data_IF_126024535880
#
_entry.id   IF_126024535880
#
_cell.length_a   1.000
_cell.length_b   1.000
_cell.length_c   1.000
_cell.angle_alpha   90.00
_cell.angle_beta   90.00
_cell.angle_gamma   90.00
#
_symmetry.space_group_name_H-M   'P 1'
#
loop_
_entity.id
_entity.type
_entity.pdbx_description
1 polymer ?
#
# COMPACT_ATOMS: atom_id res chain seq x y z
N UNK A 1 -64.50 -8.05 -55.20
CA UNK A 1 -64.13 -7.47 -54.56
C UNK A 1 -63.54 -8.26 -53.04
N UNK A 2 -62.36 -7.63 -53.16
CA UNK A 2 -61.84 -8.72 -52.09
C UNK A 2 -61.16 -7.80 -51.25
N UNK A 3 -61.42 -8.15 -49.95
CA UNK A 3 -60.88 -7.15 -48.57
C UNK A 3 -59.54 -8.16 -48.23
N UNK A 4 -58.43 -7.07 -47.92
CA UNK A 4 -57.41 -7.60 -47.89
C UNK A 4 -57.24 -6.94 -46.14
N UNK A 5 -57.10 -7.82 -45.13
CA UNK A 5 -57.05 -7.64 -43.62
C UNK A 5 -55.49 -7.47 -43.78
N UNK A 6 -55.06 -6.62 -42.95
CA UNK A 6 -53.67 -5.37 -42.35
C UNK A 6 -53.78 -6.31 -41.18
N UNK A 7 -52.89 -7.39 -40.61
CA UNK A 7 -52.76 -7.85 -39.66
C UNK A 7 -51.41 -6.58 -39.13
N UNK A 8 -51.15 -6.37 -37.70
CA UNK A 8 -50.26 -5.46 -37.92
C UNK A 8 -50.19 -6.33 -36.21
N UNK A 9 -48.70 -6.69 -36.12
CA UNK A 9 -48.07 -7.40 -35.10
C UNK A 9 -46.97 -6.94 -34.65
N UNK A 10 -48.21 -6.10 -33.28
CA UNK A 10 -46.83 -5.04 -32.55
C UNK A 10 -46.09 -5.86 -31.62
N UNK A 11 -44.53 -5.41 -31.83
CA UNK A 11 -43.19 -6.39 -30.94
C UNK A 11 -43.15 -5.70 -29.76
N UNK A 12 -43.48 -5.79 -28.87
CA UNK A 12 -43.14 -5.07 -27.85
C UNK A 12 -41.41 -5.97 -27.60
N UNK A 13 -40.68 -4.99 -27.88
CA UNK A 13 -39.20 -5.35 -27.54
C UNK A 13 -39.41 -4.62 -25.65
N UNK A 14 -38.76 -5.78 -25.26
CA UNK A 14 -38.64 -5.82 -23.61
C UNK A 14 -36.72 -5.37 -23.52
N UNK A 15 -36.76 -4.22 -23.29
CA UNK A 15 -35.11 -3.80 -22.94
C UNK A 15 -35.13 -4.48 -21.50
N UNK A 16 -34.49 -5.40 -21.20
CA UNK A 16 -34.32 -5.59 -19.81
C UNK A 16 -33.12 -4.87 -20.38
N UNK A 17 -32.91 -3.72 -18.81
CA UNK A 17 -31.69 -2.88 -18.66
C UNK A 17 -30.62 -3.99 -17.39
N UNK A 18 -29.91 -4.59 -17.48
CA UNK A 18 -29.28 -5.38 -16.60
C UNK A 18 -28.28 -4.23 -15.89
N UNK A 19 -28.99 -3.57 -14.94
CA UNK A 19 -27.93 -2.55 -14.26
C UNK A 19 -26.75 -3.58 -13.78
N UNK A 20 -26.02 -3.44 -14.47
CA UNK A 20 -24.67 -3.62 -13.82
C UNK A 20 -24.38 -2.58 -12.54
N UNK A 21 -24.61 -2.98 -11.56
CA UNK A 21 -24.19 -2.39 -10.49
C UNK A 21 -22.77 -2.37 -10.32
N UNK A 22 -21.79 -1.36 -11.27
CA UNK A 22 -20.71 -1.08 -10.58
C UNK A 22 -21.08 -0.58 -9.32
N UNK A 23 -20.37 -1.10 -7.99
CA UNK A 23 -19.62 -0.19 -6.95
C UNK A 23 -18.83 0.62 -6.99
N UNK A 24 -18.46 1.21 -8.21
CA UNK A 24 -16.86 2.23 -7.98
C UNK A 24 -17.07 2.84 -7.03
N UNK A 25 -16.32 1.90 -5.83
CA UNK A 25 -16.29 2.67 -4.20
C UNK A 25 -15.61 4.08 -4.75
N UNK A 26 -16.27 5.47 -4.02
CA UNK A 26 -15.93 6.73 -4.17
C UNK A 26 -14.35 7.08 -4.63
N UNK A 27 -13.72 7.03 -5.39
CA UNK A 27 -12.74 7.49 -5.72
C UNK A 27 -12.74 8.36 -5.28
N UNK A 28 -11.64 8.94 -4.18
CA UNK A 28 -11.65 10.47 -3.67
C UNK A 28 -11.04 10.57 -5.60
N UNK A 29 -11.12 12.17 -5.24
CA UNK A 29 -10.62 12.88 -6.16
C UNK A 29 -8.84 12.95 -6.28
N UNK A 30 -8.47 13.26 -7.13
CA UNK A 30 -6.76 13.34 -6.78
C UNK A 30 -6.12 15.02 -6.68
N UNK A 31 -5.39 15.05 -5.89
CA UNK A 31 -4.46 16.57 -5.72
C UNK A 31 -4.51 16.66 -6.77
N UNK A 32 -4.46 17.81 -7.57
CA UNK A 32 -5.07 18.39 -9.14
C UNK A 32 -3.71 19.88 -9.04
N UNK A 33 -3.72 20.39 -7.89
CA UNK A 33 -2.35 21.33 -7.69
C UNK A 33 -1.13 20.63 -8.13
N UNK A 34 0.22 22.13 -8.88
CA UNK A 34 1.35 21.78 -8.74
C UNK A 34 1.83 21.05 -7.49
N UNK A 35 2.66 20.02 -7.35
CA UNK A 35 3.51 19.82 -6.31
C UNK A 35 4.54 20.53 -5.84
N UNK A 36 4.59 21.70 -6.86
CA UNK A 36 5.23 22.42 -6.24
C UNK A 36 5.29 23.88 -6.21
N UNK A 37 3.87 23.94 -5.93
CA UNK A 37 2.98 25.01 -5.61
C UNK A 37 3.55 25.96 -4.26
N UNK A 38 3.80 26.97 -4.57
CA UNK A 38 4.37 27.83 -3.33
C UNK A 38 4.11 27.30 -1.84
N UNK A 39 2.96 27.11 -1.41
CA UNK A 39 2.80 26.78 0.01
C UNK A 39 3.51 25.17 0.08
N UNK A 40 3.45 24.58 -0.77
CA UNK A 40 4.75 22.95 -0.37
C UNK A 40 6.00 23.58 -1.15
N UNK A 41 6.22 23.70 -2.00
CA UNK A 41 7.67 23.56 -2.37
C UNK A 41 8.41 22.41 -2.27
N UNK A 42 7.70 21.11 -2.90
CA UNK A 42 7.96 19.87 -2.74
C UNK A 42 9.63 19.64 -3.17
N UNK A 43 10.35 20.08 -4.45
CA UNK A 43 11.81 20.47 -4.84
C UNK A 43 12.52 20.86 -4.17
N UNK A 44 12.29 22.08 -3.28
CA UNK A 44 13.43 23.07 -2.60
C UNK A 44 13.14 22.73 -0.93
N UNK A 45 12.27 22.47 -0.40
CA UNK A 45 12.07 22.56 1.04
C UNK A 45 12.76 21.48 1.36
N UNK A 46 13.48 21.74 2.89
CA UNK A 46 13.80 20.88 3.62
C UNK A 46 13.45 19.60 3.97
N UNK A 47 13.46 18.76 4.75
CA UNK A 47 13.24 17.23 5.22
C UNK A 47 13.37 16.65 6.10
N UNK A 48 12.46 16.40 6.85
CA UNK A 48 12.86 15.46 8.12
C UNK A 48 12.36 13.58 8.02
N UNK A 49 12.87 13.22 7.32
CA UNK A 49 12.32 11.93 7.32
C UNK A 49 13.47 11.10 7.98
N UNK A 50 13.01 9.26 8.19
CA UNK A 50 14.07 9.04 8.85
C UNK A 50 15.23 9.11 8.19
N UNK A 51 15.45 8.84 6.59
CA UNK A 51 16.40 8.92 5.68
C UNK A 51 17.69 9.89 6.08
N UNK A 52 16.66 11.28 6.27
CA UNK A 52 17.51 12.60 6.85
C UNK A 52 18.32 12.31 8.38
N UNK A 53 17.12 11.50 9.03
CA UNK A 53 18.21 10.94 10.62
C UNK A 53 19.20 10.21 10.11
N UNK A 54 19.38 9.33 9.71
CA UNK A 54 20.33 8.31 9.43
C UNK A 54 21.35 9.31 8.36
N UNK A 55 20.82 9.84 7.52
CA UNK A 55 22.67 10.38 7.03
C UNK A 55 23.08 11.70 7.95
N UNK A 56 22.29 12.63 8.96
CA UNK A 56 22.47 12.71 10.09
C UNK A 56 23.54 12.02 10.69
N UNK A 57 23.46 10.82 11.11
CA UNK A 57 24.22 10.33 12.29
C UNK A 57 25.32 9.51 11.65
N UNK A 58 25.63 9.29 10.45
CA UNK A 58 26.63 8.95 9.38
C UNK A 58 27.43 9.91 9.18
N UNK A 59 27.20 11.45 9.16
CA UNK A 59 27.93 12.18 8.91
C UNK A 59 28.73 12.75 10.51
N UNK A 60 28.03 12.47 11.39
CA UNK A 60 28.34 13.00 12.74
C UNK A 60 29.63 11.62 13.33
N UNK A 61 29.40 10.42 12.41
CA UNK A 61 30.11 9.45 12.78
C UNK A 61 29.66 8.28 13.54
N UNK A 62 27.95 8.77 14.39
CA UNK A 62 27.13 8.14 15.09
C UNK A 62 26.75 6.46 15.03
N UNK A 63 26.80 6.65 13.33
CA UNK A 63 26.57 5.61 12.35
C UNK A 63 27.13 5.15 11.44
N UNK A 64 27.61 3.78 10.75
CA UNK A 64 27.55 3.86 9.62
C UNK A 64 26.66 2.58 7.95
N UNK A 65 27.37 3.08 7.09
CA UNK A 65 26.73 1.75 6.37
C UNK A 65 27.68 0.69 6.47
N UNK A 66 27.38 0.04 6.49
CA UNK A 66 28.59 -1.43 5.84
C UNK A 66 27.90 -2.14 4.98
N UNK A 67 29.13 -2.54 4.24
CA UNK A 67 29.31 -2.96 3.02
C UNK A 67 29.21 -4.75 3.13
N UNK A 68 28.21 -5.45 2.49
CA UNK A 68 28.19 -7.08 2.28
C UNK A 68 28.20 -7.52 1.09
N UNK A 69 28.93 -8.35 0.72
CA UNK A 69 29.22 -8.87 -0.99
C UNK A 69 28.44 -9.00 -1.54
N UNK A 70 27.57 -9.49 -0.72
CA UNK A 70 25.73 -10.16 -1.51
C UNK A 70 24.92 -9.51 -1.64
N UNK A 71 24.89 -8.13 -0.58
CA UNK A 71 23.36 -7.51 -0.47
C UNK A 71 23.89 -6.14 -0.15
N UNK A 72 24.82 -5.45 -0.96
CA UNK A 72 25.26 -4.43 -0.65
C UNK A 72 25.36 -3.56 0.49
N UNK A 73 24.51 -2.82 0.72
CA UNK A 73 24.10 -1.69 1.71
C UNK A 73 23.08 -2.27 2.51
N UNK A 74 22.10 -3.22 1.61
CA UNK A 74 21.03 -3.48 2.36
C UNK A 74 20.65 -3.74 3.81
N UNK A 75 21.80 -4.98 4.35
CA UNK A 75 21.82 -5.19 5.30
C UNK A 75 21.40 -3.63 6.36
N UNK A 76 22.73 -3.34 6.45
CA UNK A 76 22.94 -2.07 7.80
C UNK A 76 21.84 -0.71 7.28
N UNK A 77 21.01 -0.90 5.81
CA UNK A 77 20.12 -0.02 5.89
C UNK A 77 18.92 0.07 6.70
N UNK A 78 18.45 -1.34 6.50
CA UNK A 78 17.58 -1.87 7.09
C UNK A 78 17.84 -1.95 8.88
N UNK A 79 19.04 -2.03 9.06
CA UNK A 79 18.78 -1.86 10.49
C UNK A 79 18.92 -0.62 11.26
N UNK A 80 19.36 0.18 10.76
CA UNK A 80 19.68 1.36 10.26
C UNK A 80 18.14 2.19 11.18
N UNK A 81 17.47 1.67 9.84
CA UNK A 81 15.90 2.15 9.40
C UNK A 81 14.77 1.53 10.35
N UNK A 82 15.44 0.50 10.98
CA UNK A 82 14.10 -0.54 11.79
C UNK A 82 13.39 -0.90 10.63
N UNK A 83 13.82 -1.22 9.78
CA UNK A 83 12.99 -2.19 8.46
C UNK A 83 13.18 -3.58 9.58
N UNK A 84 11.69 -4.24 9.68
CA UNK A 84 12.15 -5.78 9.64
C UNK A 84 11.83 -6.38 8.22
N UNK A 85 13.27 -7.65 8.55
CA UNK A 85 13.11 -8.47 7.41
C UNK A 85 12.02 -9.28 7.17
N UNK A 86 11.09 -9.42 7.88
CA UNK A 86 9.69 -10.53 8.20
C UNK A 86 8.71 -9.50 7.18
N UNK A 87 9.07 -8.46 6.70
CA UNK A 87 8.52 -7.44 5.97
C UNK A 87 8.37 -7.57 4.31
N UNK A 88 9.43 -8.46 4.23
CA UNK A 88 9.87 -9.03 2.94
C UNK A 88 8.86 -9.18 1.79
N UNK A 89 8.59 -8.38 0.56
CA UNK A 89 7.81 -8.95 -0.29
C UNK A 89 8.72 -8.94 -1.86
N UNK A 90 7.65 -9.86 -2.57
CA UNK A 90 8.92 -9.84 -3.74
C UNK A 90 8.01 -9.70 -4.57
N UNK A 91 8.13 -8.21 -5.71
CA UNK A 91 7.70 -7.93 -7.16
C UNK A 91 8.87 -8.43 -8.74
N UNK A 92 8.13 -8.86 -9.55
CA UNK A 92 8.68 -9.36 -10.80
C UNK A 92 8.67 -8.42 -11.71
N UNK A 93 7.39 -7.89 -11.77
CA UNK A 93 6.71 -6.82 -12.74
C UNK A 93 7.63 -6.13 -13.12
N UNK A 94 7.82 -5.71 -14.28
CA UNK A 94 8.90 -4.29 -14.60
C UNK A 94 8.28 -2.89 -15.05
N UNK A 95 7.48 -2.69 -14.07
CA UNK A 95 6.93 -1.57 -14.03
C UNK A 95 8.04 -0.83 -12.96
N UNK A 96 8.93 -0.03 -13.16
CA UNK A 96 10.29 0.66 -12.67
C UNK A 96 11.42 1.08 -13.58
N UNK A 97 12.33 2.22 -13.16
CA UNK A 97 13.36 2.57 -13.83
C UNK A 97 14.22 1.80 -13.80
N UNK A 98 14.09 0.80 -13.00
CA UNK A 98 15.17 -0.36 -13.04
C UNK A 98 14.66 -1.45 -13.67
N UNK A 99 13.59 -1.51 -14.47
CA UNK A 99 13.19 -2.57 -15.30
C UNK A 99 13.85 -3.79 -15.72
N UNK A 100 14.56 -3.19 -16.28
CA UNK A 100 15.28 -3.98 -16.94
C UNK A 100 16.42 -5.42 -16.04
N UNK A 101 16.23 -4.94 -14.71
CA UNK A 101 16.85 -5.93 -13.95
C UNK A 101 16.10 -6.73 -13.29
N UNK A 102 14.70 -6.59 -13.17
CA UNK A 102 13.68 -7.50 -12.52
C UNK A 102 13.12 -8.13 -13.62
N UNK A 103 13.17 -9.94 -12.94
CA UNK A 103 12.52 -10.82 -13.77
C UNK A 103 11.75 -11.53 -12.51
N UNK A 104 11.41 -12.61 -13.23
CA UNK A 104 10.67 -13.88 -12.28
C UNK A 104 12.15 -14.06 -11.20
N UNK A 105 12.97 -14.57 -12.11
CA UNK A 105 14.46 -15.61 -11.39
C UNK A 105 15.11 -14.15 -10.76
N UNK A 106 14.58 -12.97 -10.57
CA UNK A 106 15.42 -11.37 -10.32
C UNK A 106 14.56 -10.58 -9.80
N UNK A 107 13.53 -11.14 -8.69
CA UNK A 107 12.45 -10.34 -8.53
C UNK A 107 13.22 -8.83 -7.63
N UNK A 108 12.57 -7.71 -7.74
CA UNK A 108 12.32 -6.91 -6.48
C UNK A 108 12.21 -7.13 -5.23
N UNK A 109 13.11 -7.22 -4.50
CA UNK A 109 12.56 -6.97 -2.83
C UNK A 109 12.27 -5.90 -2.38
N UNK A 110 11.19 -5.84 -2.23
CA UNK A 110 10.62 -4.32 -0.99
C UNK A 110 10.49 -4.96 0.75
N UNK A 111 11.03 -4.05 1.44
CA UNK A 111 11.28 -4.41 3.01
C UNK A 111 10.35 -2.57 3.60
N UNK A 112 9.53 -2.86 4.22
CA UNK A 112 8.84 -1.74 5.32
C UNK A 112 8.66 -1.74 6.53
N UNK A 113 8.40 -0.39 7.09
CA UNK A 113 8.22 -0.39 8.36
C UNK A 113 6.46 0.96 8.06
N UNK A 114 6.20 1.40 9.26
CA UNK A 114 5.20 2.36 9.27
C UNK A 114 5.85 3.44 8.22
N UNK A 115 7.11 3.77 7.99
CA UNK A 115 7.81 5.25 7.82
C UNK A 115 8.39 5.27 6.61
N UNK A 116 8.86 3.94 5.85
CA UNK A 116 10.32 3.71 5.39
C UNK A 116 9.49 2.34 4.48
N UNK A 117 9.77 2.67 2.93
CA UNK A 117 10.18 1.20 2.25
C UNK A 117 11.60 1.34 1.84
N UNK A 118 11.97 0.11 1.19
CA UNK A 118 13.09 -0.53 0.59
C UNK A 118 13.64 -1.01 -0.47
N UNK A 119 13.55 -0.79 -1.35
CA UNK A 119 13.36 -1.09 -2.41
C UNK A 119 14.68 -2.11 -2.96
N UNK A 120 14.93 -3.17 -3.08
CA UNK A 120 16.06 -3.67 -3.36
C UNK A 120 15.90 -4.48 -4.66
N UNK A 121 17.04 -4.99 -5.96
CA UNK A 121 17.56 -5.67 -6.51
C UNK A 121 18.62 -6.39 -6.86
N UNK A 122 19.27 -7.44 -6.86
CA UNK A 122 20.47 -8.63 -6.96
C UNK A 122 20.91 -7.48 -7.86
N UNK A 123 22.17 -7.09 -7.86
CA UNK A 123 22.95 -6.17 -9.13
C UNK A 123 22.53 -5.66 -9.65
N UNK A 124 21.53 -4.90 -9.90
CA UNK A 124 20.94 -3.60 -10.27
C UNK A 124 21.93 -2.48 -9.41
N UNK A 125 22.80 -2.58 -8.82
CA UNK A 125 23.83 -1.44 -8.31
C UNK A 125 22.76 0.07 -7.47
N UNK A 126 21.76 0.31 -7.50
CA UNK A 126 20.76 0.84 -6.63
C UNK A 126 19.95 0.28 -5.99
N UNK A 127 20.00 1.27 -4.40
CA UNK A 127 19.26 0.76 -3.35
C UNK A 127 18.37 1.75 -3.42
N UNK A 128 16.66 1.71 -3.38
CA UNK A 128 15.89 2.64 -3.95
C UNK A 128 15.17 2.79 -2.21
N UNK A 129 14.74 4.09 -1.44
CA UNK A 129 14.31 4.09 -0.46
C UNK A 129 13.44 5.28 -0.59
N UNK A 130 12.14 4.58 -0.03
CA UNK A 130 11.01 5.84 0.16
C UNK A 130 11.07 6.68 1.51
N UNK A 131 10.84 7.28 1.93
CA UNK A 131 10.41 7.67 3.50
C UNK A 131 9.50 9.06 3.49
N UNK A 132 8.63 8.72 4.64
CA UNK A 132 7.55 9.78 4.83
C UNK A 132 7.83 11.03 5.68
N UNK A 133 7.07 11.92 5.29
CA UNK A 133 7.50 13.27 5.59
C UNK A 133 6.49 14.36 5.73
N UNK A 134 6.07 15.00 6.98
CA UNK A 134 4.92 15.40 7.12
C UNK A 134 4.71 16.29 6.76
N UNK A 135 5.02 16.87 5.85
CA UNK A 135 4.60 18.63 5.14
C UNK A 135 4.92 18.31 3.18
N UNK A 136 5.90 17.18 3.42
CA UNK A 136 6.10 16.91 1.82
C UNK A 136 5.55 15.58 1.28
N UNK A 137 4.69 14.39 2.51
CA UNK A 137 4.61 12.96 1.96
C UNK A 137 5.78 12.53 1.86
N UNK A 138 5.82 11.41 0.47
CA UNK A 138 6.37 10.44 0.46
C UNK A 138 8.14 11.66 -0.34
N UNK A 139 9.04 11.06 0.21
CA UNK A 139 10.26 11.73 -0.09
C UNK A 139 11.08 10.23 -0.63
N UNK A 140 12.08 10.44 -2.06
CA UNK A 140 12.42 9.52 -2.26
C UNK A 140 14.01 10.02 -2.36
N UNK A 141 15.00 8.13 -2.11
CA UNK A 141 16.00 8.34 -2.08
C UNK A 141 17.10 7.43 -2.52
N UNK A 142 18.18 7.45 -2.90
CA UNK A 142 19.29 6.39 -3.55
C UNK A 142 19.80 6.16 -2.77
N UNK A 143 21.23 4.40 -2.88
CA UNK A 143 22.39 4.53 -2.41
C UNK A 143 22.56 3.64 -3.47
N UNK A 144 23.69 4.36 -3.96
CA UNK A 144 24.88 3.43 -5.02
C UNK A 144 25.12 2.40 -4.33
N UNK A 145 25.21 1.11 -4.84
CA UNK A 145 25.64 -0.21 -4.27
C UNK A 145 26.91 -0.25 -4.24
N UNK A 146 27.87 0.24 -4.58
CA UNK A 146 28.97 0.28 -4.73
C UNK A 146 29.85 0.50 -3.76
N UNK A 147 30.91 -0.73 -3.09
CA UNK A 147 31.96 0.51 -1.87
C UNK A 147 32.31 1.79 -2.11
N UNK A 148 31.72 3.05 -1.00
CA UNK A 148 32.43 4.28 -0.77
C UNK A 148 32.73 4.37 0.45
N UNK A 149 33.59 5.31 0.48
CA UNK A 149 34.44 5.78 1.85
C UNK A 149 33.40 6.12 3.00
N UNK A 150 32.16 6.64 1.94
CA UNK A 150 31.21 7.55 2.85
C UNK A 150 29.80 7.22 1.95
N UNK A 151 29.29 6.33 1.89
CA UNK A 151 28.05 5.93 1.69
C UNK A 151 26.76 6.64 2.29
N UNK A 152 26.40 7.11 1.40
CA UNK A 152 25.02 7.90 2.32
C UNK A 152 23.37 8.12 1.10
N UNK A 153 22.46 8.06 1.65
CA UNK A 153 20.93 8.33 0.86
C UNK A 153 20.98 9.52 -0.08
N UNK A 154 21.22 9.65 -1.04
CA UNK A 154 20.76 10.88 -1.48
C UNK A 154 19.16 10.92 -2.20
N UNK A 155 18.69 11.97 -2.13
CA UNK A 155 17.07 13.03 -2.71
C UNK A 155 17.05 12.24 -4.08
N UNK A 156 16.36 11.42 -4.67
CA UNK A 156 16.07 11.76 -5.61
C UNK A 156 14.93 11.96 -6.80
N UNK A 157 14.59 12.88 -7.35
CA UNK A 157 13.27 13.56 -7.63
C UNK A 157 12.96 12.86 -9.47
N UNK A 158 13.84 11.80 -9.87
CA UNK A 158 13.43 11.11 -10.85
C UNK A 158 12.19 10.05 -10.50
N UNK A 159 12.66 9.76 -9.25
CA UNK A 159 11.11 8.53 -8.90
C UNK A 159 9.45 9.23 -9.31
N UNK A 160 9.44 10.57 -9.16
CA UNK A 160 8.24 11.23 -9.53
C UNK A 160 7.64 11.02 -10.84
N UNK A 161 8.31 10.54 -11.27
CA UNK A 161 7.98 10.08 -12.85
C UNK A 161 6.90 9.07 -12.79
N UNK A 162 6.94 8.09 -11.27
CA UNK A 162 6.16 7.10 -11.51
C UNK A 162 4.87 7.20 -10.11
N UNK A 163 6.31 8.03 -9.37
CA UNK A 163 5.58 8.47 -8.12
C UNK A 163 4.77 9.05 -7.71
N UNK A 164 4.33 10.49 -8.44
CA UNK A 164 3.14 11.17 -8.74
C UNK A 164 2.86 10.63 -9.75
N UNK A 165 1.33 9.97 -9.45
CA UNK A 165 0.26 9.81 -10.64
C UNK A 165 -1.09 9.84 -10.00
N UNK A 166 -1.94 9.41 -11.05
CA UNK A 166 -3.28 9.09 -10.25
C UNK A 166 -3.61 7.65 -9.22
N UNK A 167 -2.70 7.50 -9.90
CA UNK A 167 -2.12 5.83 -8.58
C UNK A 167 -1.91 6.02 -7.25
N UNK A 168 -1.26 7.08 -7.37
CA UNK A 168 -1.04 8.33 -6.09
C UNK A 168 -1.91 9.08 -4.99
N UNK A 169 -2.64 9.41 -6.14
CA UNK A 169 -3.94 10.12 -5.76
C UNK A 169 -3.37 11.66 -6.14
N UNK A 170 -2.33 11.61 -7.24
CA UNK A 170 -1.61 13.30 -7.30
C UNK A 170 -0.70 13.60 -6.40
N UNK A 171 -0.19 13.02 -5.28
CA UNK A 171 0.79 13.33 -4.33
C UNK A 171 1.84 12.39 -4.56
N UNK A 172 3.33 13.20 -4.24
CA UNK A 172 4.35 12.02 -4.07
C UNK A 172 4.06 10.83 -3.07
N UNK A 173 3.64 9.38 -3.31
CA UNK A 173 3.65 8.09 -2.63
C UNK A 173 4.14 6.71 -3.38
N UNK A 174 3.28 5.90 -2.59
CA UNK A 174 3.45 4.69 -3.34
C UNK A 174 2.31 4.39 -3.55
N UNK A 175 2.64 3.09 -4.51
CA UNK A 175 1.29 1.99 -5.39
C UNK A 175 1.63 0.99 -5.11
N UNK A 176 0.65 0.24 -4.68
CA UNK A 176 1.04 -1.60 -5.00
C UNK A 176 0.02 -1.68 -6.27
N UNK A 177 0.77 -1.95 -7.38
CA UNK A 177 0.25 -2.34 -8.84
C UNK A 177 -0.08 -4.16 -8.93
N UNK A 178 -1.04 -4.45 -8.79
CA UNK A 178 -1.23 -5.42 -9.91
C UNK A 178 -1.18 -5.51 -11.17
N UNK A 179 -0.46 -6.15 -12.09
CA UNK A 179 -0.47 -6.17 -13.42
C UNK A 179 -1.26 -7.52 -13.99
N UNK A 180 -1.30 -7.05 -15.13
CA UNK A 180 -2.09 -8.35 -15.97
C UNK A 180 -0.99 -8.49 -16.91
N UNK A 181 -1.58 -10.37 -16.79
CA UNK A 181 -0.35 -11.09 -18.02
C UNK A 181 -1.09 -10.58 -19.46
N UNK A 182 0.46 -10.63 -20.00
CA UNK A 182 0.59 -9.93 -21.71
C UNK A 182 0.56 -11.25 -22.09
N UNK A 183 0.05 -10.95 -23.53
CA UNK A 183 0.45 -12.44 -24.17
C UNK A 183 1.99 -12.40 -25.25
N UNK A 184 2.34 -11.16 -24.91
CA UNK A 184 3.72 -10.80 -25.44
C UNK A 184 4.92 -10.12 -24.72
N UNK A 185 5.88 -10.18 -25.06
CA UNK A 185 6.74 -9.26 -24.41
C UNK A 185 7.13 -7.83 -24.88
N UNK A 186 6.47 -7.69 -26.45
CA UNK A 186 6.11 -6.37 -26.84
C UNK A 186 5.02 -5.90 -26.44
N UNK A 187 3.97 -6.49 -25.51
CA UNK A 187 2.91 -5.78 -24.79
C UNK A 187 2.84 -4.39 -23.79
N UNK A 188 2.32 -3.63 -23.99
CA UNK A 188 3.04 -2.72 -22.79
C UNK A 188 1.84 -3.83 -21.54
N UNK A 189 3.10 -3.00 -20.10
CA UNK A 189 2.29 -3.71 -19.18
C UNK A 189 1.27 -2.49 -18.41
N UNK A 190 0.11 -3.50 -18.83
CA UNK A 190 -1.11 -2.47 -17.83
C UNK A 190 -1.26 -3.33 -16.44
N UNK A 191 -2.26 -2.21 -15.58
CA UNK A 191 -2.26 -3.14 -14.36
C UNK A 191 -3.26 -2.21 -13.42
N UNK A 192 -3.43 -2.06 -12.31
CA UNK A 192 -4.52 -0.95 -11.86
C UNK A 192 -3.63 -1.48 -10.37
N UNK A 193 -4.23 0.07 -9.38
CA UNK A 193 -4.07 0.33 -8.05
C UNK A 193 -4.31 -1.27 -6.90
N UNK A 194 -3.56 -1.89 -6.21
CA UNK A 194 -3.94 -2.36 -5.01
C UNK A 194 -4.37 -1.80 -3.85
N UNK A 195 -5.87 -1.57 -3.62
CA UNK A 195 -5.47 -1.23 -2.22
C UNK A 195 -7.14 -2.23 -1.54
N UNK A 196 -7.25 -2.06 -0.24
CA UNK A 196 -8.02 -2.87 0.10
C UNK A 196 -9.52 -2.61 0.20
N UNK A 197 -10.01 -1.83 -1.04
CA UNK A 197 -11.28 -2.44 -1.82
C UNK A 197 -11.47 -3.16 -2.41
N UNK A 198 -9.64 -3.88 -3.56
CA UNK A 198 -9.75 -4.56 -4.39
C UNK A 198 -10.24 -5.96 -4.09
N UNK A 199 -11.48 -6.64 -4.79
CA UNK A 199 -11.33 -8.12 -4.71
C UNK A 199 -9.62 -8.77 -4.52
N UNK A 200 -10.12 -9.95 -3.62
CA UNK A 200 -8.82 -10.75 -3.36
C UNK A 200 -8.35 -11.54 -4.77
N UNK A 201 -9.09 -12.02 -5.53
CA UNK A 201 -8.54 -12.62 -6.63
C UNK A 201 -8.00 -12.10 -7.68
N UNK A 202 -8.54 -10.37 -7.90
CA UNK A 202 -8.09 -9.37 -8.41
C UNK A 202 -6.26 -8.64 -8.01
N UNK A 203 -5.56 -8.85 -6.95
CA UNK A 203 -4.49 -8.58 -6.62
C UNK A 203 -3.32 -9.10 -6.83
N UNK A 204 -2.25 -8.85 -6.52
CA UNK A 204 -0.91 -9.11 -6.97
C UNK A 204 -0.72 -9.93 -8.39
N UNK A 205 -1.21 -9.24 -9.54
CA UNK A 205 0.27 -9.63 -10.48
C UNK A 205 1.11 -9.08 -10.41
N UNK A 206 1.89 -9.86 -11.25
CA UNK A 206 3.40 -9.18 -11.24
C UNK A 206 4.04 -9.72 -9.62
N UNK A 207 3.14 -10.26 -8.68
CA UNK A 207 4.00 -10.59 -7.40
C UNK A 207 4.07 -11.65 -6.94
N UNK A 208 5.59 -12.10 -6.32
CA UNK A 208 5.02 -13.75 -5.54
C UNK A 208 4.57 -13.42 -4.71
N UNK A 209 3.50 -14.29 -3.93
CA UNK A 209 2.87 -14.16 -2.75
C UNK A 209 3.14 -16.02 -2.54
N UNK A 210 3.63 -15.87 -1.13
CA UNK A 210 4.11 -17.01 -0.27
C UNK A 210 2.81 -17.21 1.03
N UNK A 211 2.54 -17.84 1.64
CA UNK A 211 1.55 -18.36 2.99
C UNK A 211 1.32 -19.45 3.73
N UNK A 212 1.39 -20.32 4.96
CA UNK A 212 0.98 -21.27 4.94
C UNK A 212 -0.16 -21.40 4.83
N UNK A 213 -0.94 -20.84 4.38
CA UNK A 213 -2.82 -20.49 3.94
C UNK A 213 -2.63 -19.27 2.92
N UNK A 214 -2.53 -19.70 1.45
CA UNK A 214 -3.55 -18.63 0.68
C UNK A 214 -5.00 -19.04 0.05
N UNK A 215 -5.59 -17.63 -0.61
CA UNK A 215 -6.72 -17.82 -1.16
C UNK A 215 -6.72 -18.26 -2.18
N UNK A 216 -7.59 -19.37 -2.52
CA UNK A 216 -8.23 -19.98 -3.13
C UNK A 216 -7.90 -19.32 -5.12
N UNK A 217 -7.66 -17.74 -4.91
CA UNK A 217 -7.68 -17.54 -6.33
C UNK A 217 -7.06 -15.95 -6.11
N UNK A 218 -5.88 -15.83 -6.65
CA UNK A 218 -5.42 -14.71 -7.24
C UNK A 218 -4.44 -14.56 -8.02
N UNK A 219 -4.26 -13.51 -8.08
CA UNK A 219 -3.56 -13.28 -9.35
C UNK A 219 -1.63 -13.29 -9.39
N UNK A 220 -1.35 -13.51 -8.27
CA UNK A 220 0.45 -13.69 -7.74
C UNK A 220 0.80 -14.98 -7.94
N UNK A 221 2.25 -15.19 -8.37
CA UNK A 221 2.93 -16.21 -8.79
C UNK A 221 2.96 -16.63 -10.53
N UNK A 222 1.71 -15.84 -11.22
CA UNK A 222 1.49 -16.29 -12.75
C UNK A 222 3.07 -15.54 -13.48
N UNK A 223 3.45 -16.29 -14.19
CA UNK A 223 4.31 -15.53 -15.76
C UNK A 223 3.58 -14.36 -15.75
N UNK A 224 4.74 -13.65 -16.14
CA UNK A 224 3.89 -12.21 -16.98
C UNK A 224 3.41 -12.21 -17.87
N UNK A 225 3.86 -13.20 -19.07
CA UNK A 225 3.26 -13.53 -20.01
C UNK A 225 2.65 -14.72 -20.16
N UNK A 226 1.79 -15.10 -20.29
CA UNK A 226 0.30 -16.83 -20.49
C UNK A 226 0.97 -17.42 -21.12
N UNK A 227 1.47 -18.58 -20.75
CA UNK A 227 1.50 -19.32 -21.72
C UNK A 227 0.12 -19.89 -22.32
N UNK A 228 -0.11 -21.07 -23.23
CA UNK A 228 -1.52 -20.83 -24.31
C UNK A 228 -2.70 -21.38 -23.71
N UNK A 229 -1.95 -22.64 -22.76
CA UNK A 229 -2.10 -23.15 -21.61
C UNK A 229 -2.31 -22.44 -20.02
N UNK A 230 -2.70 -21.75 -19.72
CA UNK A 230 -2.90 -21.55 -18.13
C UNK A 230 -2.87 -22.42 -16.79
N UNK A 231 -2.33 -23.13 -16.16
CA UNK A 231 -2.52 -23.64 -15.15
C UNK A 231 -2.08 -22.54 -13.92
N UNK A 232 -3.26 -22.90 -12.89
CA UNK A 232 -3.12 -21.89 -11.72
C UNK A 232 -1.68 -22.73 -10.83
N UNK A 233 -0.88 -21.34 -10.37
CA UNK A 233 0.36 -22.01 -9.79
C UNK A 233 -0.24 -22.51 -8.43
N UNK A 234 0.52 -23.56 -7.80
CA UNK A 234 0.53 -24.06 -6.76
C UNK A 234 0.58 -23.55 -5.48
N UNK A 235 0.32 -23.68 -4.35
CA UNK A 235 0.17 -22.60 -3.29
C UNK A 235 1.12 -23.07 -3.06
N UNK A 236 2.28 -22.15 -2.61
CA UNK A 236 3.47 -22.04 -1.52
C UNK A 236 3.90 -21.13 -0.11
N UNK A 237 4.48 -21.85 0.61
CA UNK A 237 4.85 -21.60 1.91
C UNK A 237 6.16 -20.29 1.86
N UNK A 238 6.84 -20.91 0.69
CA UNK A 238 7.96 -20.26 0.69
C UNK A 238 8.53 -19.83 -0.86
N UNK A 239 9.48 -19.79 -1.28
CA UNK A 239 10.00 -19.53 -2.94
C UNK A 239 11.42 -20.12 -2.96
N UNK A 240 11.96 -20.79 -1.88
CA UNK A 240 12.68 -21.81 -1.91
C UNK A 240 12.66 -22.79 -3.40
N UNK A 241 13.66 -22.78 -4.22
CA UNK A 241 13.90 -23.93 -5.02
C UNK A 241 12.69 -23.48 -6.62
N UNK A 242 12.68 -21.92 -6.35
CA UNK A 242 11.75 -21.51 -7.77
C UNK A 242 13.02 -20.63 -8.33
N UNK A 243 13.96 -19.91 -7.50
CA UNK A 243 14.81 -19.46 -8.21
C UNK A 243 16.20 -19.33 -6.94
N UNK A 244 17.51 -18.94 -7.36
CA UNK A 244 18.31 -18.82 -6.70
C UNK A 244 18.14 -17.40 -5.49
N UNK A 245 17.74 -17.70 -4.57
CA UNK A 245 17.85 -16.85 -3.05
C UNK A 245 19.12 -16.50 -2.98
N UNK A 246 20.34 -16.57 -3.65
CA UNK A 246 21.42 -16.04 -3.09
C UNK A 246 21.17 -14.24 -3.19
N UNK A 247 21.84 -13.40 -2.33
CA UNK A 247 21.46 -12.10 -2.14
C UNK A 247 20.03 -11.32 -1.60
N UNK A 248 18.99 -12.41 -1.41
CA UNK A 248 18.22 -12.10 -0.86
C UNK A 248 18.02 -12.36 0.58
N UNK A 249 17.11 -11.59 1.86
CA UNK A 249 17.39 -12.20 3.30
C UNK A 249 16.32 -13.01 3.56
N UNK A 250 15.39 -13.14 3.20
CA UNK A 250 14.35 -14.27 3.44
C UNK A 250 13.73 -14.86 2.17
N UNK A 251 13.28 -16.18 2.01
CA UNK A 251 12.82 -17.11 1.09
C UNK A 251 11.10 -16.57 1.07
N UNK A 252 10.59 -15.87 1.44
CA UNK A 252 9.27 -15.10 1.52
C UNK A 252 8.94 -13.94 0.33
N UNK A 253 7.69 -14.12 0.36
CA UNK A 253 6.55 -12.88 -0.20
C UNK A 253 5.59 -13.10 0.48
N UNK A 254 5.21 -12.90 1.79
CA UNK A 254 4.53 -13.10 3.00
C UNK A 254 2.63 -12.13 2.70
N UNK A 255 1.71 -12.83 2.45
CA UNK A 255 0.73 -12.48 2.26
C UNK A 255 0.77 -11.30 2.86
N UNK A 256 0.40 -11.52 4.46
CA UNK A 256 0.21 -10.52 5.11
C UNK A 256 1.07 -9.54 5.04
N UNK A 257 2.46 -9.69 5.04
CA UNK A 257 3.41 -8.10 4.54
C UNK A 257 2.38 -7.37 3.38
N UNK A 258 2.12 -8.33 2.62
CA UNK A 258 1.30 -7.51 1.39
C UNK A 258 0.62 -7.19 1.30
N UNK A 259 -0.83 -7.39 2.00
CA UNK A 259 -1.81 -6.78 2.70
C UNK A 259 -2.01 -5.48 3.25
N UNK A 260 -0.74 -5.73 4.26
CA UNK A 260 -0.58 -4.06 4.93
C UNK A 260 0.51 -3.27 4.41
N UNK A 261 0.95 -3.80 3.21
CA UNK A 261 1.58 -2.89 2.68
C UNK A 261 0.96 -1.90 1.86
N UNK A 262 -0.69 -2.78 0.98
CA UNK A 262 -1.35 -1.91 0.39
C UNK A 262 -1.84 -1.16 0.76
N UNK A 263 -2.37 -1.57 2.02
CA UNK A 263 -3.28 -0.47 2.88
C UNK A 263 -2.69 0.40 3.40
N UNK A 264 -1.42 0.47 3.64
CA UNK A 264 -0.25 1.65 4.46
C UNK A 264 -0.37 2.52 3.38
N UNK A 265 0.05 1.73 2.14
CA UNK A 265 0.83 3.07 0.67
C UNK A 265 -0.80 3.52 0.51
N UNK A 266 -1.35 2.83 0.03
CA UNK A 266 -2.72 3.96 -0.05
C UNK A 266 -2.92 5.09 1.01
N UNK A 267 -2.93 4.79 2.70
CA UNK A 267 -3.69 5.62 3.49
C UNK A 267 -2.40 6.72 3.51
N UNK A 268 -1.16 6.59 3.17
CA UNK A 268 -0.19 7.59 3.27
C UNK A 268 -0.45 8.71 2.25
N UNK A 269 -1.17 7.73 1.40
CA UNK A 269 -1.51 9.28 -0.03
C UNK A 269 -2.37 9.61 0.19
N UNK A 270 -3.93 9.03 1.16
CA UNK A 270 -4.84 9.80 1.57
C UNK A 270 -4.22 10.92 2.71
N UNK A 271 -3.49 10.92 3.66
CA UNK A 271 -2.64 11.53 4.84
C UNK A 271 -2.46 13.09 4.00
N UNK A 272 -1.29 12.77 2.95
CA UNK A 272 -0.71 13.74 2.03
C UNK A 272 -1.44 14.54 1.60
N UNK A 273 -2.55 13.57 0.72
CA UNK A 273 -3.56 14.85 0.04
C UNK A 273 -4.11 15.62 1.22
N UNK A 274 -4.86 15.11 2.27
CA UNK A 274 -5.16 15.99 2.83
C UNK A 274 -4.45 16.78 3.58
N UNK A 275 -3.07 16.59 3.54
CA UNK A 275 -2.53 17.60 4.07
C UNK A 275 -1.91 19.14 2.99
N UNK A 276 -1.96 18.34 1.79
CA UNK A 276 -2.15 19.49 0.83
C UNK A 276 -2.79 20.16 0.69
N UNK A 277 -4.10 19.89 0.42
CA UNK A 277 -4.96 20.29 0.02
C UNK A 277 -5.06 21.54 0.96
N UNK A 278 -5.33 20.99 2.68
CA UNK A 278 -5.29 22.30 3.54
C UNK A 278 -4.14 23.12 3.38
N UNK A 279 -2.52 22.49 2.90
CA UNK A 279 -1.76 23.89 2.60
C UNK A 279 -2.22 24.90 1.63
N UNK A 280 -2.50 24.29 0.89
CA UNK A 280 -3.30 24.85 0.10
C UNK A 280 -4.40 26.10 -0.53
N UNK A 281 -5.17 25.65 1.05
CA UNK A 281 -6.32 26.98 1.64
C UNK A 281 -7.48 26.43 0.70
N UNK A 282 -7.25 24.95 0.11
CA UNK A 282 -8.66 24.63 -0.78
C UNK A 282 -9.92 23.79 0.44
N UNK A 283 -10.50 24.50 0.80
CA UNK A 283 -11.19 24.38 1.92
C UNK A 283 -12.56 23.03 1.69
N UNK A 284 -13.10 22.98 0.99
CA UNK A 284 -13.86 22.08 -0.01
C UNK A 284 -13.01 21.20 -0.32
N UNK A 285 -12.29 21.03 -0.82
CA UNK A 285 -11.31 19.80 -1.23
C UNK A 285 -10.54 18.90 0.05
N UNK A 286 -10.39 19.89 1.30
CA UNK A 286 -9.41 19.18 2.60
C UNK A 286 -10.79 18.55 2.90
N UNK A 287 -11.90 18.70 3.10
CA UNK A 287 -13.39 18.42 3.43
C UNK A 287 -13.33 17.18 2.91
N UNK A 288 -13.53 17.40 1.78
CA UNK A 288 -13.86 15.82 0.67
C UNK A 288 -12.02 14.70 0.96
N UNK A 289 -11.13 15.39 0.98
CA UNK A 289 -9.75 14.30 1.48
C UNK A 289 -9.99 14.13 2.88
N UNK A 290 -10.11 14.77 3.31
CA UNK A 290 -10.19 14.30 5.17
C UNK A 290 -11.72 13.15 5.08
N UNK A 291 -12.91 13.29 4.44
CA UNK A 291 -14.11 12.48 4.23
C UNK A 291 -13.20 10.77 3.76
N UNK A 292 -12.50 11.27 2.69
CA UNK A 292 -11.61 9.55 1.84
C UNK A 292 -11.40 8.94 3.10
N UNK A 293 -10.08 10.04 3.61
CA UNK A 293 -8.97 9.35 4.61
C UNK A 293 -9.91 8.61 6.32
N UNK A 294 -10.67 9.25 6.36
CA UNK A 294 -11.77 9.00 7.40
C UNK A 294 -12.22 7.31 7.06
N UNK A 295 -12.94 7.50 6.28
CA UNK A 295 -13.90 6.28 5.27
C UNK A 295 -12.44 5.12 5.31
N UNK A 296 -11.38 5.27 4.74
CA UNK A 296 -10.27 4.07 4.29
C UNK A 296 -9.97 3.98 5.80
N UNK A 297 -10.01 4.55 6.94
CA UNK A 297 -8.76 4.53 7.86
C UNK A 297 -9.80 3.26 8.59
N UNK A 298 -11.49 3.67 8.42
CA UNK A 298 -12.53 2.77 9.10
C UNK A 298 -12.61 1.69 8.32
N UNK A 299 -12.07 0.86 7.38
CA UNK A 299 -12.37 -0.17 6.73
C UNK A 299 -13.58 -0.02 5.73
N UNK A 300 -14.34 1.20 5.61
CA UNK A 300 -15.77 0.99 4.57
C UNK A 300 -14.98 0.28 3.25
N UNK A 301 -16.11 -0.09 2.73
CA UNK A 301 -15.92 -1.07 1.67
C UNK A 301 -14.55 -1.89 1.71
N UNK A 302 -14.31 -2.37 2.51
CA UNK A 302 -12.85 -3.41 2.69
C UNK A 302 -13.49 -4.66 1.91
N UNK A 303 -12.85 -5.21 0.86
CA UNK A 303 -12.88 -6.62 0.21
C UNK A 303 -12.92 -7.78 1.41
N UNK A 304 -13.47 -8.18 1.47
CA UNK A 304 -13.67 -9.67 2.40
C UNK A 304 -12.72 -10.81 1.66
N UNK A 305 -11.68 -11.23 2.88
CA UNK A 305 -11.19 -12.48 2.94
C UNK A 305 -12.17 -13.62 2.34
N UNK A 306 -11.54 -14.52 1.35
CA UNK A 306 -12.39 -15.31 1.19
C UNK A 306 -12.51 -16.89 2.33
N UNK A 307 -13.60 -17.15 2.14
CA UNK A 307 -13.91 -18.60 3.32
C UNK A 307 -12.72 -19.45 3.69
N UNK A 308 -11.97 -19.43 4.93
CA UNK A 308 -11.04 -19.80 5.86
C UNK A 308 -9.97 -19.44 6.01
N UNK A 309 -10.21 -17.60 5.29
CA UNK A 309 -9.24 -17.04 5.98
C UNK A 309 -7.52 -17.33 5.21
N UNK A 310 -6.73 -16.22 5.65
CA UNK A 310 -5.32 -16.84 4.87
C UNK A 310 -4.19 -16.77 6.54
N UNK A 311 -2.97 -17.45 6.31
CA UNK A 311 -2.19 -17.05 7.48
C UNK A 311 -0.67 -16.69 6.66
N UNK A 312 0.03 -16.32 6.85
CA UNK A 312 1.54 -16.07 6.52
C UNK A 312 2.54 -16.78 6.86
N UNK A 313 3.71 -16.61 5.88
CA UNK A 313 4.46 -17.82 6.30
C UNK A 313 5.98 -17.31 6.97
N UNK A 314 6.15 -16.30 7.38
CA UNK A 314 7.72 -15.49 7.08
C UNK A 314 7.70 -14.92 8.98
N UNK A 315 6.61 -14.69 10.02
CA UNK A 315 6.42 -14.32 10.81
C UNK A 315 5.89 -12.85 11.29
N UNK A 316 5.71 -12.23 9.63
CA UNK A 316 5.33 -11.20 9.98
C UNK A 316 4.15 -10.46 11.19
N UNK A 317 2.84 -10.98 10.69
CA UNK A 317 1.55 -11.42 11.29
C UNK A 317 2.09 -10.99 13.29
N UNK A 318 2.79 -11.95 13.79
CA UNK A 318 3.17 -11.71 14.76
C UNK A 318 4.21 -10.67 15.29
N UNK A 319 5.47 -10.23 14.34
CA UNK A 319 5.38 -9.33 14.60
C UNK A 319 5.66 -8.01 14.43
N UNK A 320 4.68 -7.46 13.90
CA UNK A 320 3.50 -6.55 13.26
C UNK A 320 2.80 -6.18 14.28
N UNK A 321 1.73 -7.38 15.02
CA UNK A 321 0.93 -6.77 15.92
C UNK A 321 1.38 -7.38 16.96
N UNK A 322 3.28 -7.14 17.73
CA UNK A 322 3.63 -7.13 18.62
C UNK A 322 4.12 -5.50 19.07
N UNK A 323 4.11 -4.81 18.13
CA UNK A 323 4.55 -3.36 17.54
C UNK A 323 3.22 -1.92 18.38
N UNK A 324 2.63 -2.44 18.18
CA UNK A 324 1.00 -1.71 18.62
C UNK A 324 1.42 -1.27 20.44
N UNK A 325 0.58 0.01 20.95
CA UNK A 325 0.47 -0.13 22.13
C UNK A 325 -0.84 -0.74 21.90
N UNK A 326 -0.92 -1.08 23.93
CA UNK A 326 -2.22 -1.82 23.77
C UNK A 326 -2.76 -1.24 25.09
N UNK A 327 -3.74 -1.47 24.79
CA UNK A 327 -5.08 -0.64 26.09
C UNK A 327 -5.00 -1.42 27.39
N UNK A 328 -5.81 -1.25 28.82
CA UNK A 328 -5.41 -2.01 30.00
C UNK A 328 -6.23 -3.07 29.21
N UNK A 329 -6.37 -3.85 28.73
CA UNK A 329 -7.27 -5.27 28.53
C UNK A 329 -6.38 -6.06 27.19
N UNK A 330 -5.05 -5.47 26.92
CA UNK A 330 -4.12 -5.94 26.46
C UNK A 330 -4.17 -6.11 24.72
N UNK A 331 -5.45 -5.30 24.31
CA UNK A 331 -6.22 -4.79 22.97
C UNK A 331 -5.42 -4.23 22.44
N UNK A 332 -4.79 -3.83 20.79
CA UNK A 332 -4.08 -3.31 20.43
C UNK A 332 -4.81 -2.87 18.91
N UNK A 333 -4.99 -2.20 17.92
CA UNK A 333 -5.26 -1.80 16.62
C UNK A 333 -4.57 -2.35 16.09
N UNK A 334 -3.37 -2.82 16.06
CA UNK A 334 -2.22 -3.52 15.17
C UNK A 334 -2.91 -5.37 15.37
N UNK A 335 -3.80 -5.41 16.09
CA UNK A 335 -4.15 -7.05 15.87
C UNK A 335 -4.58 -7.58 15.02
N UNK A 336 -4.82 -8.82 14.18
CA UNK A 336 -4.94 -8.77 12.57
C UNK A 336 -6.20 -10.26 13.32
N UNK A 337 -6.92 -9.74 12.06
CA UNK A 337 -8.49 -10.86 12.29
C UNK A 337 -7.83 -12.70 10.80
N UNK A 338 -7.37 -11.63 9.62
CA UNK A 338 -7.37 -12.91 8.85
C UNK A 338 -8.02 -14.13 8.26
N UNK A 339 -8.74 -13.98 8.99
CA UNK A 339 -10.46 -14.76 9.06
C UNK A 339 -11.30 -14.21 7.82
N UNK A 340 -11.81 -13.37 8.27
CA UNK A 340 -12.68 -12.47 7.72
C UNK A 340 -12.58 -11.01 7.01
N UNK A 341 -11.40 -10.20 7.13
CA UNK A 341 -10.52 -8.83 7.00
C UNK A 341 -9.25 -9.11 7.50
N UNK A 342 -8.73 -7.62 7.02
CA UNK A 342 -7.49 -7.34 7.32
C UNK A 342 -7.10 -7.78 9.18
N UNK A 343 -7.90 -6.44 9.55
CA UNK A 343 -7.65 -5.75 10.71
C UNK A 343 -8.28 -6.42 11.78
N UNK A 344 -8.45 -6.55 13.34
CA UNK A 344 -9.19 -7.43 14.14
C UNK A 344 -10.47 -5.97 14.42
N UNK A 345 -9.99 -5.20 14.78
CA UNK A 345 -10.37 -3.65 15.08
C UNK A 345 -10.57 -2.96 13.62
N UNK A 346 -11.70 -2.28 13.52
CA UNK A 346 -11.55 -2.07 12.06
C UNK A 346 -11.51 -0.32 12.06
N UNK A 347 -10.17 0.29 12.13
CA UNK A 347 -9.63 1.61 13.16
C UNK A 347 -7.88 1.34 12.09
N UNK A 348 -7.72 1.76 11.15
CA UNK A 348 -6.47 1.97 10.51
C UNK A 348 -5.29 2.45 12.00
N UNK A 349 -4.25 1.04 12.32
CA UNK A 349 -3.40 1.01 13.09
C UNK A 349 -2.24 2.16 12.76
N UNK A 350 -2.20 2.94 11.48
CA UNK A 350 -1.58 3.84 11.29
C UNK A 350 -2.10 5.09 11.68
N UNK A 351 -2.89 5.15 12.49
CA UNK A 351 -3.15 6.63 13.27
C UNK A 351 -1.73 6.27 14.66
N UNK A 352 -1.41 5.82 14.50
CA UNK A 352 0.30 5.75 15.63
C UNK A 352 1.19 6.46 14.64
N UNK A 353 1.04 6.11 13.05
CA UNK A 353 2.32 6.49 12.47
C UNK A 353 2.84 7.85 12.44
N UNK A 354 4.16 8.45 12.28
CA UNK A 354 4.74 9.17 11.87
C UNK A 354 3.75 10.14 11.01
N UNK A 355 3.24 9.77 9.98
CA UNK A 355 2.39 10.32 9.06
C UNK A 355 1.67 10.83 9.46
N UNK A 356 0.61 9.85 10.20
CA UNK A 356 -1.03 10.59 11.06
C UNK A 356 -0.19 11.90 11.74
N UNK A 357 0.26 11.20 12.91
CA UNK A 357 1.08 12.17 14.36
C UNK A 357 1.13 13.50 13.96
N UNK A 358 1.88 13.43 13.02
CA UNK A 358 2.69 14.56 12.47
C UNK A 358 2.04 15.82 11.39
N UNK A 359 1.12 14.78 10.77
CA UNK A 359 0.05 16.20 10.29
C UNK A 359 -0.29 17.53 11.02
N UNK A 360 -0.43 18.61 10.02
CA UNK A 360 -1.17 19.89 10.44
C UNK A 360 -2.19 19.67 11.40
N UNK A 361 -2.17 20.54 12.44
CA UNK A 361 -3.09 20.01 13.79
C UNK A 361 -4.81 20.17 13.18
N UNK A 362 -4.83 20.76 12.10
CA UNK A 362 -6.34 21.28 12.09
C UNK A 362 -6.89 19.97 11.16
N UNK A 363 -6.65 19.89 9.82
CA UNK A 363 -7.11 18.61 9.23
C UNK A 363 -6.62 17.11 10.08
N UNK A 364 -5.82 16.98 10.69
CA UNK A 364 -5.76 15.84 12.07
C UNK A 364 -6.92 15.74 12.94
N UNK A 365 -7.10 17.08 13.48
CA UNK A 365 -8.41 17.10 14.36
C UNK A 365 -9.74 16.64 13.51
N UNK A 366 -9.75 17.44 12.36
CA UNK A 366 -10.75 16.95 11.48
C UNK A 366 -11.25 15.68 11.11
N UNK A 367 -10.18 14.59 11.28
CA UNK A 367 -10.04 13.73 11.15
C UNK A 367 -10.20 12.55 12.40
N UNK A 368 -10.22 13.69 13.68
CA UNK A 368 -10.08 12.82 14.66
C UNK A 368 -11.59 12.71 15.12
N UNK A 369 -12.16 14.21 14.57
CA UNK A 369 -13.41 14.21 15.05
C UNK A 369 -14.96 13.59 14.56
N UNK A 370 -14.47 13.43 13.13
CA UNK A 370 -15.02 12.44 12.05
C UNK A 370 -15.30 10.76 12.89
N UNK A 371 -14.11 10.94 12.92
CA UNK A 371 -14.01 9.04 13.49
C UNK A 371 -14.70 9.11 14.75
N UNK A 372 -14.65 9.87 15.60
CA UNK A 372 -15.10 9.99 17.16
C UNK A 372 -16.59 10.11 16.85
N UNK A 373 -17.03 11.02 15.50
CA UNK A 373 -19.17 11.12 15.72
C UNK A 373 -19.53 9.52 14.91
N UNK A 374 -18.66 8.79 14.15
CA UNK A 374 -18.92 7.91 13.91
C UNK A 374 -18.89 6.32 14.95
N UNK A 375 -17.82 6.48 15.49
CA UNK A 375 -17.23 5.80 16.71
C UNK A 375 -18.90 5.82 17.81
N UNK A 376 -18.98 7.19 18.39
CA UNK A 376 -20.37 7.35 19.03
C UNK A 376 -21.33 6.94 18.33
N UNK A 377 -21.61 6.66 17.51
CA UNK A 377 -23.08 6.61 16.82
C UNK A 377 -23.71 8.02 16.35
N UNK A 378 -23.19 8.79 16.33
CA UNK A 378 -23.68 10.10 16.10
C UNK A 378 -24.17 9.99 14.03
N UNK A 379 -22.84 9.29 13.77
CA UNK A 379 -23.39 9.07 12.04
C UNK A 379 -23.03 8.25 12.06
N UNK A 380 -24.07 7.66 11.20
CA UNK A 380 -24.72 6.00 10.88
C UNK A 380 -24.88 6.11 9.40
N UNK A 381 -24.89 4.44 9.25
CA UNK A 381 -25.28 4.43 7.53
C UNK A 381 -24.56 3.35 7.42
N UNK A 382 -25.32 2.39 6.04
CA UNK A 382 -24.64 1.32 5.19
C UNK A 382 -23.44 1.08 5.26
N UNK A 383 -22.75 2.43 5.20
CA UNK A 383 -21.61 2.09 4.87
C UNK A 383 -20.41 1.57 5.64
N UNK A 384 -21.06 1.86 7.10
CA UNK A 384 -20.49 2.09 8.44
C UNK A 384 -21.30 0.38 9.20
N UNK A 385 -22.21 -0.88 8.54
CA UNK A 385 -22.56 -1.57 9.36
C UNK A 385 -21.77 -2.61 9.81
N UNK A 386 -20.41 -2.87 9.52
CA UNK A 386 -19.25 -3.37 9.89
C UNK A 386 -18.68 -2.75 11.32
N UNK A 387 -18.80 -1.68 11.26
CA UNK A 387 -18.98 -1.13 12.93
C UNK A 387 -19.84 -1.74 14.05
N UNK A 388 -20.32 -2.44 14.38
CA UNK A 388 -21.23 -3.16 15.46
C UNK A 388 -21.11 -2.18 16.64
N UNK A 389 -21.91 -2.18 17.36
CA UNK A 389 -21.86 -1.53 18.50
C UNK A 389 -20.75 -1.72 19.54
N UNK A 390 -20.59 -3.37 19.87
CA UNK A 390 -19.69 -3.83 20.33
C UNK A 390 -17.98 -3.34 19.77
N UNK A 391 -17.91 -3.72 18.47
CA UNK A 391 -16.75 -3.20 17.81
C UNK A 391 -16.37 -1.31 18.09
N UNK A 392 -17.36 -0.48 17.66
CA UNK A 392 -17.28 0.88 18.46
C UNK A 392 -16.52 0.97 19.70
N UNK A 393 -17.54 0.38 20.51
CA UNK A 393 -16.83 0.12 22.13
C UNK A 393 -15.45 -0.18 22.32
N UNK A 394 -15.00 -0.81 21.60
CA UNK A 394 -13.95 -1.54 21.61
C UNK A 394 -12.70 -0.51 21.47
N UNK A 395 -13.11 -0.11 20.35
CA UNK A 395 -12.13 0.62 19.79
C UNK A 395 -12.00 1.85 20.18
N UNK A 396 -13.38 2.44 20.87
CA UNK A 396 -13.27 3.86 21.81
C UNK A 396 -12.36 3.51 23.13
N UNK A 397 -12.36 2.21 23.71
CA UNK A 397 -11.59 2.21 24.75
C UNK A 397 -9.85 1.89 23.86
N UNK A 398 -10.10 1.17 23.33
CA UNK A 398 -8.21 1.14 22.82
C UNK A 398 -7.61 2.74 22.54
N UNK A 399 -8.55 3.51 21.94
CA UNK A 399 -7.86 5.01 21.75
C UNK A 399 -8.04 6.02 22.80
N UNK A 400 -9.07 5.20 23.42
CA UNK A 400 -8.57 6.67 25.04
C UNK A 400 -7.15 6.15 25.32
N UNK A 401 -6.97 5.09 25.36
CA UNK A 401 -5.92 3.94 26.59
C UNK A 401 -4.46 4.44 25.47
N UNK A 402 -4.05 4.67 24.37
CA UNK A 402 -3.42 4.38 23.28
C UNK A 402 -3.08 5.89 22.79
N UNK A 403 -4.23 6.71 22.49
CA UNK A 403 -3.97 7.92 21.79
C UNK A 403 -3.65 9.32 22.45
#
# INVERSE_FOLDING_TARGET
>A
MRARLLFWTSAVALLSTVAVGLSQGRRSGAFDQSFNHPAIKYLTADTDTAVDRMNAKIREGSAKLVWDEKTGYLKSVLELLNVPVESQVMVYSQTSLQAQHIKMDNPRAIYFNDSVSVGYIRGAGLLEILAHDAAMGTVFYTINEAPAAQPNAGRDNQCLRCHLSWDTLGVPGLSVLTTFPRKSEMDYASGGTVDHFKPIEERWGGWYVTGKKLPPRHMGNYPLILPKTVTPPPPRASLAGLFNLDGYLAPYSDIVALMVLEHQSHLVNLITRATWEFRVGEEARTEEAVDALVEYMLYVDEARLPAGGIEGSSGFAETFASLGPKDAKGRSLRELDLKTRLQKYPLSYMIYSPAFRDMPAEPKQMVLDRINRVLSGEVTGAKYAHLTPAVRTAIREILKDTL
#
